data_IF_945436329079
#
_entry.id   IF_945436329079
#
_cell.length_a   1.000
_cell.length_b   1.000
_cell.length_c   1.000
_cell.angle_alpha   90.00
_cell.angle_beta   90.00
_cell.angle_gamma   90.00
#
_symmetry.space_group_name_H-M   'P 1'
#
loop_
_entity.id
_entity.type
_entity.pdbx_description
1 polymer ?
#
# COMPACT_ATOMS: atom_id res chain seq x y z
N UNK A 1 -24.92 10.30 -17.90
CA UNK A 1 -24.78 9.20 -16.84
C UNK A 1 -23.89 10.10 -16.21
N UNK A 2 -24.26 10.54 -14.75
CA UNK A 2 -23.47 11.81 -13.88
C UNK A 2 -21.67 10.98 -14.17
N UNK A 3 -20.63 12.29 -14.82
CA UNK A 3 -19.31 11.57 -14.75
C UNK A 3 -19.02 12.30 -13.13
N UNK A 4 -18.86 11.17 -12.03
CA UNK A 4 -18.64 11.16 -11.10
C UNK A 4 -16.64 11.30 -10.90
N UNK A 5 -16.11 11.92 -11.53
CA UNK A 5 -14.62 12.37 -11.42
C UNK A 5 -14.39 13.44 -11.04
N UNK A 6 -14.84 14.05 -10.51
CA UNK A 6 -14.87 15.60 -9.94
C UNK A 6 -14.60 15.22 -8.46
N UNK A 7 -13.01 15.54 -8.61
CA UNK A 7 -12.14 15.54 -7.44
C UNK A 7 -11.21 14.17 -6.42
N UNK A 8 -10.73 13.77 -7.71
CA UNK A 8 -9.43 12.83 -6.88
C UNK A 8 -8.37 13.20 -6.55
N UNK A 9 -8.77 13.50 -4.77
CA UNK A 9 -7.24 14.37 -4.33
C UNK A 9 -6.45 13.40 -4.67
N UNK A 10 -5.34 13.83 -5.04
CA UNK A 10 -3.87 12.58 -4.74
C UNK A 10 -3.96 12.22 -4.15
N UNK A 11 -3.37 11.43 -3.35
CA UNK A 11 -3.37 10.87 -2.12
C UNK A 11 -1.78 10.77 -1.89
N UNK A 12 -0.99 11.19 -1.27
CA UNK A 12 0.55 10.40 -1.12
C UNK A 12 0.75 9.84 -0.19
N UNK A 13 1.21 8.65 -0.31
CA UNK A 13 1.54 8.01 0.74
C UNK A 13 3.15 7.71 0.26
N UNK A 14 4.09 7.12 1.40
CA UNK A 14 5.44 7.13 1.86
C UNK A 14 5.18 4.95 2.00
N UNK A 15 6.45 4.60 0.64
CA UNK A 15 6.47 2.74 0.80
C UNK A 15 7.68 3.09 0.84
N UNK A 16 8.28 2.13 1.80
CA UNK A 16 10.25 2.12 2.32
C UNK A 16 10.64 3.29 1.97
N UNK A 17 10.05 4.53 2.87
CA UNK A 17 10.50 5.66 3.01
C UNK A 17 10.48 6.63 1.54
N UNK A 18 9.87 6.08 0.48
CA UNK A 18 9.66 6.61 -0.64
C UNK A 18 8.29 6.73 -0.86
N UNK A 19 8.20 8.28 -1.59
CA UNK A 19 6.54 8.65 -1.45
C UNK A 19 6.33 8.81 -3.07
N UNK A 20 5.04 8.20 -2.64
CA UNK A 20 4.49 7.84 -4.04
C UNK A 20 2.86 8.54 -4.02
N UNK A 21 2.77 9.22 -5.00
CA UNK A 21 1.58 9.35 -5.65
C UNK A 21 0.17 8.69 -6.03
N UNK A 22 -0.73 8.34 -5.27
CA UNK A 22 -2.01 7.60 -5.97
C UNK A 22 -3.27 8.51 -6.35
N UNK A 23 -4.25 8.03 -7.10
CA UNK A 23 -5.31 8.64 -7.70
C UNK A 23 -6.68 7.97 -6.77
N UNK A 24 -6.28 6.69 -6.23
CA UNK A 24 -7.33 5.60 -5.32
C UNK A 24 -7.01 5.81 -4.19
N UNK A 25 -7.95 5.70 -3.46
CA UNK A 25 -8.13 5.76 -2.05
C UNK A 25 -8.33 4.29 -1.30
N UNK A 26 -8.86 3.61 -2.48
CA UNK A 26 -8.46 1.67 -1.73
C UNK A 26 -7.88 1.33 -2.92
N UNK A 27 -6.84 0.29 -2.62
CA UNK A 27 -5.85 -0.21 -3.32
C UNK A 27 -5.49 -0.99 -2.70
N UNK A 28 -5.10 -2.68 -3.76
CA UNK A 28 -4.69 -3.62 -3.11
C UNK A 28 -3.07 -3.58 -2.38
N UNK A 29 -2.97 -4.25 -1.77
CA UNK A 29 -1.63 -4.37 -1.19
C UNK A 29 -0.55 -4.72 -2.05
N UNK A 30 -1.03 -5.86 -2.86
CA UNK A 30 -0.42 -6.33 -4.35
C UNK A 30 0.08 -5.05 -5.46
N UNK A 31 -0.46 -4.12 -5.48
CA UNK A 31 -1.24 -3.09 -6.84
C UNK A 31 0.56 -2.05 -5.88
N UNK A 32 0.17 -1.87 -4.35
CA UNK A 32 1.20 -0.79 -3.79
C UNK A 32 2.72 -1.98 -3.97
N UNK A 33 2.92 -2.80 -3.85
CA UNK A 33 4.43 -3.70 -4.29
C UNK A 33 4.93 -3.66 -5.38
N UNK A 34 3.71 -3.79 -6.76
CA UNK A 34 4.11 -3.26 -8.03
C UNK A 34 4.44 -1.87 -8.18
N UNK A 35 3.65 -0.97 -7.62
CA UNK A 35 3.76 0.06 -7.39
C UNK A 35 5.49 0.55 -7.37
N UNK A 36 6.03 0.17 -5.53
CA UNK A 36 7.67 -0.12 -5.34
C UNK A 36 8.17 -0.79 -6.11
N UNK A 37 7.92 -1.54 -7.20
CA UNK A 37 8.33 -2.43 -8.32
C UNK A 37 9.21 -3.80 -7.82
N UNK A 38 8.53 -4.19 -6.62
CA UNK A 38 8.33 -5.35 -5.80
C UNK A 38 6.85 -6.19 -5.76
N UNK A 39 7.76 -7.67 -5.68
CA UNK A 39 6.57 -8.66 -6.22
C UNK A 39 6.20 -8.98 -4.89
N UNK A 40 4.33 -9.09 -5.10
CA UNK A 40 3.46 -9.14 -4.02
C UNK A 40 3.41 -11.05 -3.55
N UNK A 41 4.19 -11.48 -4.34
CA UNK A 41 4.21 -12.81 -3.55
C UNK A 41 5.51 -13.73 -3.10
N UNK A 42 6.28 -12.12 -2.74
CA UNK A 42 7.73 -12.61 -2.39
C UNK A 42 7.53 -11.68 -1.08
N UNK A 43 7.00 -10.47 -1.34
CA UNK A 43 6.97 -9.34 -0.36
C UNK A 43 4.99 -9.04 0.28
N UNK A 44 5.23 -8.78 1.55
CA UNK A 44 3.91 -8.42 2.13
C UNK A 44 4.18 -7.17 2.54
N UNK A 45 3.26 -5.99 2.62
CA UNK A 45 3.16 -4.49 2.56
C UNK A 45 2.41 -4.39 4.21
N UNK A 46 3.07 -3.82 5.08
CA UNK A 46 2.61 -3.66 6.38
C UNK A 46 2.29 -1.97 6.35
N UNK A 47 1.46 -1.55 6.82
CA UNK A 47 0.91 0.12 7.11
C UNK A 47 1.73 0.32 8.76
N UNK A 48 2.99 0.84 8.35
CA UNK A 48 2.93 2.19 9.87
C UNK A 48 2.33 2.89 10.46
N UNK A 49 1.72 2.87 11.95
CA UNK A 49 0.62 3.08 12.46
C UNK A 49 1.31 4.56 12.80
N UNK A 50 1.20 5.50 13.55
CA UNK A 50 1.92 6.70 14.55
C UNK A 50 1.94 5.95 15.58
N UNK A 51 0.98 5.25 15.93
CA UNK A 51 0.57 5.05 17.62
C UNK A 51 0.58 3.54 18.13
N UNK A 52 1.24 2.33 16.85
CA UNK A 52 1.03 1.24 16.99
C UNK A 52 1.69 0.40 16.20
N UNK A 53 1.62 -1.08 16.87
CA UNK A 53 2.32 -1.76 15.61
C UNK A 53 1.79 -1.90 14.22
N UNK A 54 2.98 -1.89 13.25
CA UNK A 54 2.53 -2.07 11.73
C UNK A 54 1.61 -3.12 11.36
N UNK A 55 0.52 -2.51 11.08
CA UNK A 55 -0.51 -3.78 10.73
C UNK A 55 0.19 -4.50 9.09
N UNK A 56 0.20 -5.56 8.78
CA UNK A 56 1.07 -6.09 8.02
C UNK A 56 -0.44 -6.84 7.08
N UNK A 57 -0.50 -6.95 5.69
CA UNK A 57 -1.30 -6.52 4.98
C UNK A 57 -0.72 -7.98 3.69
N UNK A 58 -1.49 -9.37 3.96
CA UNK A 58 -0.82 -10.38 3.11
C UNK A 58 -2.59 -10.47 2.05
N UNK A 59 -1.56 -11.16 1.35
CA UNK A 59 -2.65 -11.34 -0.25
C UNK A 59 -3.37 -10.73 -1.00
N UNK A 60 -2.97 -9.64 -1.22
CA UNK A 60 -4.02 -8.82 -1.76
C UNK A 60 -4.83 -8.19 -1.38
N UNK A 61 -4.76 -8.12 -0.10
CA UNK A 61 -5.60 -6.95 0.70
C UNK A 61 -6.25 -5.89 0.20
N UNK A 62 -7.63 -5.37 -0.14
CA UNK A 62 -8.00 -4.11 -0.35
C UNK A 62 -7.35 -2.73 0.90
N UNK A 63 -6.81 -2.43 1.26
CA UNK A 63 -6.08 -0.96 1.83
C UNK A 63 -6.69 0.44 1.07
N UNK A 64 -7.63 0.84 2.67
CA UNK A 64 -8.10 2.29 2.17
C UNK A 64 -6.53 3.07 3.09
N UNK A 65 -6.24 4.07 1.76
CA UNK A 65 -4.84 4.55 2.05
C UNK A 65 -5.63 6.04 2.52
N UNK A 66 -4.63 6.52 3.27
CA UNK A 66 -5.34 8.34 3.71
C UNK A 66 -3.97 9.20 3.28
N UNK A 67 -3.73 10.25 3.11
CA UNK A 67 -2.70 11.34 2.82
C UNK A 67 -1.83 10.96 3.80
N UNK A 68 -0.65 11.14 3.74
CA UNK A 68 0.86 10.94 4.39
C UNK A 68 1.09 9.83 5.46
N UNK A 69 0.24 8.42 4.80
CA UNK A 69 0.17 7.07 5.31
C UNK A 69 1.59 6.60 4.75
N UNK A 70 2.47 5.52 6.07
CA UNK A 70 3.54 5.16 6.03
C UNK A 70 3.47 3.75 5.47
N UNK A 71 4.29 3.13 4.49
CA UNK A 71 3.91 1.75 4.79
C UNK A 71 5.55 0.95 3.98
N UNK A 72 5.94 -0.16 4.86
CA UNK A 72 6.97 -0.54 4.70
C UNK A 72 6.96 -2.04 3.67
N UNK A 73 7.81 -2.83 3.26
CA UNK A 73 7.49 -4.12 2.84
C UNK A 73 7.90 -4.95 3.80
N UNK A 74 7.75 -6.21 3.55
CA UNK A 74 8.17 -6.88 4.77
C UNK A 74 8.47 -8.42 3.51
N UNK A 75 9.50 -8.52 3.35
CA UNK A 75 10.00 -9.90 2.91
C UNK A 75 9.68 -10.97 3.40
N UNK A 76 8.09 -11.57 2.42
CA UNK A 76 8.05 -13.06 2.69
C UNK A 76 9.24 -13.89 2.81
N UNK A 77 9.43 -14.01 4.44
CA UNK A 77 10.76 -14.81 4.08
C UNK A 77 9.98 -16.20 3.57
N UNK A 78 10.57 -16.91 2.58
CA UNK A 78 9.88 -18.24 1.96
C UNK A 78 9.82 -19.20 3.22
N UNK A 79 9.44 -19.77 3.79
CA UNK A 79 9.61 -20.94 4.38
C UNK A 79 9.83 -21.97 3.49
N UNK A 80 11.21 -22.37 3.26
CA UNK A 80 11.65 -23.39 2.22
C UNK A 80 10.97 -24.48 3.05
N UNK A 81 10.36 -25.07 2.23
CA UNK A 81 9.63 -26.28 2.16
C UNK A 81 9.53 -27.20 1.09
#
# INVERSE_FOLDING_TARGET
MADKHESRKKLTITIDGQPFTTRDDDQESAALLRLAGLDPAQYDLAKIKRNGEPKVYRDEKVIDLEEGDAFVTVRQSAQVA
#
